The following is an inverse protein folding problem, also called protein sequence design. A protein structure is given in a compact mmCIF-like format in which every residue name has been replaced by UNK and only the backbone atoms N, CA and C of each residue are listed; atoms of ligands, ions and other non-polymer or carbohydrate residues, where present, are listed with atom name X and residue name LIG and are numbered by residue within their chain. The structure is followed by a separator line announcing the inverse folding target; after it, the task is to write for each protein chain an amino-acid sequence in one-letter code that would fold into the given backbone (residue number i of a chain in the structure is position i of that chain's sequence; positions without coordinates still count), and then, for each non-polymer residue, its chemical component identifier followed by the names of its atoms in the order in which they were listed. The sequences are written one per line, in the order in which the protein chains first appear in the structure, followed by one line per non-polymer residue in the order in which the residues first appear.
data_IF_810548095356
#
_entry.id   IF_810548095356
#
_cell.length_a   1.000
_cell.length_b   1.000
_cell.length_c   1.000
_cell.angle_alpha   90.00
_cell.angle_beta   90.00
_cell.angle_gamma   90.00
#
_symmetry.space_group_name_H-M   'P 1'
#
loop_
_entity.id
_entity.type
_entity.pdbx_description
1 polymer ?
#
# COMPACT_ATOMS: atom_id res chain seq x y z
N UNK A 1 -51.41 -10.21 14.77
CA UNK A 1 -50.35 -9.28 14.52
C UNK A 1 -48.86 -9.34 14.79
N UNK A 2 -48.35 -9.85 12.83
CA UNK A 2 -47.06 -10.80 13.09
C UNK A 2 -45.96 -9.69 13.61
N UNK A 3 -44.79 -9.94 14.03
CA UNK A 3 -43.82 -9.08 13.90
C UNK A 3 -42.95 -9.68 12.79
N UNK A 4 -42.86 -8.75 11.80
CA UNK A 4 -41.83 -8.53 10.72
C UNK A 4 -40.69 -7.85 11.08
N UNK A 5 -39.33 -7.95 11.46
CA UNK A 5 -39.04 -8.80 10.99
C UNK A 5 -37.70 -7.75 10.27
N UNK A 6 -36.49 -7.94 10.46
CA UNK A 6 -35.31 -7.28 9.76
C UNK A 6 -34.59 -5.97 10.25
N UNK A 7 -33.89 -6.36 10.80
CA UNK A 7 -32.33 -6.25 11.49
C UNK A 7 -31.61 -5.16 10.34
N UNK A 8 -31.53 -3.77 10.63
CA UNK A 8 -30.81 -3.00 9.97
C UNK A 8 -29.18 -3.07 10.33
N UNK A 9 -28.87 -3.96 9.58
CA UNK A 9 -27.41 -4.25 9.36
C UNK A 9 -27.21 -4.47 7.79
N UNK A 10 -26.56 -3.07 7.61
CA UNK A 10 -25.55 -2.55 6.61
C UNK A 10 -24.52 -3.23 6.75
N UNK A 11 -24.18 -4.44 5.69
CA UNK A 11 -22.82 -4.82 5.94
C UNK A 11 -21.94 -3.51 5.68
N UNK A 12 -20.88 -3.44 6.49
CA UNK A 12 -20.18 -2.64 6.52
C UNK A 12 -19.29 -2.92 5.00
N UNK A 13 -19.16 -2.03 3.66
CA UNK A 13 -19.04 -2.64 3.21
C UNK A 13 -17.50 -3.04 3.03
N UNK A 14 -16.96 -4.44 2.71
CA UNK A 14 -15.34 -4.38 2.55
C UNK A 14 -14.53 -3.31 1.96
N UNK A 15 -14.11 -2.82 2.49
CA UNK A 15 -12.62 -1.60 1.38
C UNK A 15 -12.54 -2.07 0.50
N UNK A 16 -12.51 -1.68 -0.50
CA UNK A 16 -12.35 -2.42 -2.15
C UNK A 16 -11.01 -2.38 -1.73
N UNK A 17 -10.18 -3.02 -2.86
CA UNK A 17 -9.01 -3.46 -2.95
C UNK A 17 -8.63 -3.01 -3.61
N UNK A 18 -6.85 -2.32 -3.65
CA UNK A 18 -6.18 -1.72 -4.84
C UNK A 18 -6.83 -1.89 -6.40
N UNK A 19 -7.00 -3.22 -6.54
CA UNK A 19 -7.31 -3.71 -7.87
C UNK A 19 -8.53 -3.75 -8.41
N UNK A 20 -9.33 -3.53 -7.44
CA UNK A 20 -10.98 -3.47 -7.50
C UNK A 20 -11.39 -2.36 -7.79
N UNK A 21 -10.63 -1.03 -7.07
CA UNK A 21 -10.71 0.36 -7.36
C UNK A 21 -10.45 0.59 -8.70
N UNK A 22 -8.91 0.50 -8.96
CA UNK A 22 -8.60 0.51 -10.66
C UNK A 22 -9.83 -0.09 -11.42
N UNK A 23 -9.81 -1.41 -11.66
CA UNK A 23 -11.14 -1.77 -12.65
C UNK A 23 -11.88 -0.85 -12.51
N UNK A 24 -13.07 -0.49 -11.05
CA UNK A 24 -13.84 0.80 -11.12
C UNK A 24 -13.73 1.74 -12.23
N UNK A 25 -12.57 2.64 -11.73
CA UNK A 25 -11.99 3.38 -12.78
C UNK A 25 -11.79 3.25 -14.10
N UNK A 26 -11.08 2.18 -14.57
CA UNK A 26 -11.31 2.34 -16.06
C UNK A 26 -12.38 1.55 -16.66
N UNK A 27 -13.32 0.60 -16.07
CA UNK A 27 -14.39 0.46 -16.77
C UNK A 27 -15.83 1.53 -17.17
N UNK A 28 -15.26 2.88 -16.49
CA UNK A 28 -16.36 4.19 -16.62
C UNK A 28 -16.69 4.80 -18.16
N UNK A 29 -15.65 4.25 -19.12
CA UNK A 29 -15.07 5.18 -20.48
C UNK A 29 -16.15 4.66 -21.28
N UNK A 30 -17.35 4.46 -21.35
CA UNK A 30 -18.59 3.89 -22.28
C UNK A 30 -19.13 5.30 -21.82
N UNK A 31 -18.97 5.72 -23.00
CA UNK A 31 -19.31 7.77 -23.26
C UNK A 31 -20.91 8.03 -23.07
N UNK A 32 -21.67 6.72 -22.56
CA UNK A 32 -22.53 7.26 -21.90
C UNK A 32 -22.95 6.61 -20.90
N UNK A 33 -22.68 7.52 -19.97
CA UNK A 33 -23.02 6.83 -18.15
C UNK A 33 -23.80 7.90 -17.36
N UNK A 34 -24.97 7.91 -17.02
CA UNK A 34 -25.26 8.89 -15.65
C UNK A 34 -24.56 8.87 -14.61
N UNK A 35 -24.86 10.18 -14.09
CA UNK A 35 -23.96 10.88 -13.02
C UNK A 35 -23.82 10.36 -11.63
N UNK A 36 -23.97 9.08 -11.27
CA UNK A 36 -24.35 7.99 -10.71
C UNK A 36 -22.90 6.98 -10.60
N UNK A 37 -22.19 6.97 -12.03
CA UNK A 37 -21.42 6.28 -12.02
C UNK A 37 -20.01 7.26 -11.97
N UNK A 38 -20.03 8.06 -12.72
CA UNK A 38 -19.17 9.64 -12.62
C UNK A 38 -18.97 9.90 -11.36
N UNK A 39 -19.33 9.92 -9.99
CA UNK A 39 -19.50 9.85 -9.09
C UNK A 39 -18.92 8.12 -8.55
N UNK A 40 -19.21 6.95 -8.94
CA UNK A 40 -18.31 6.03 -8.59
C UNK A 40 -17.19 5.84 -8.60
N UNK A 41 -16.66 6.11 -9.87
CA UNK A 41 -14.97 6.10 -10.39
C UNK A 41 -14.01 7.74 -10.10
N UNK A 42 -14.94 8.76 -10.08
CA UNK A 42 -14.64 9.95 -9.21
C UNK A 42 -14.12 8.97 -7.51
N UNK A 43 -15.10 8.90 -6.51
CA UNK A 43 -14.47 8.53 -5.31
C UNK A 43 -13.74 6.83 -5.34
N UNK A 44 -13.51 6.07 -6.69
CA UNK A 44 -12.59 5.31 -7.04
C UNK A 44 -11.14 5.78 -7.11
N UNK A 45 -11.45 6.65 -7.74
CA UNK A 45 -9.74 7.56 -8.44
C UNK A 45 -9.49 8.13 -7.05
N UNK A 46 -10.14 9.15 -6.23
CA UNK A 46 -9.89 9.58 -5.03
C UNK A 46 -9.28 8.97 -3.72
N UNK A 47 -10.09 7.62 -3.58
CA UNK A 47 -9.08 6.70 -2.92
C UNK A 47 -8.14 5.88 -3.70
N UNK A 48 -8.15 5.55 -5.15
CA UNK A 48 -6.77 4.96 -5.50
C UNK A 48 -5.22 6.44 -4.99
N UNK A 49 -5.50 7.36 -5.41
CA UNK A 49 -4.64 8.43 -5.19
C UNK A 49 -4.13 8.62 -3.32
N UNK A 50 -5.41 8.39 -2.46
CA UNK A 50 -5.39 8.73 -0.68
C UNK A 50 -4.20 6.83 -0.99
N UNK A 51 -4.17 6.01 -1.52
CA UNK A 51 -3.50 4.67 -1.34
C UNK A 51 -1.93 4.94 -1.95
N UNK A 52 -1.71 5.14 -3.13
CA UNK A 52 -0.40 6.03 -3.42
C UNK A 52 0.13 7.13 -2.87
N UNK A 53 -0.62 7.93 -2.42
CA UNK A 53 0.41 8.86 -1.65
C UNK A 53 0.62 8.35 0.05
N UNK A 54 -0.12 7.33 0.14
CA UNK A 54 0.64 6.28 1.43
C UNK A 54 1.43 5.77 1.38
N UNK A 55 2.02 4.95 -0.12
CA UNK A 55 3.09 4.27 -0.90
C UNK A 55 4.28 5.43 -0.19
N UNK A 56 4.20 6.39 -1.46
CA UNK A 56 4.97 7.37 -1.80
C UNK A 56 5.71 7.84 -0.26
N UNK A 57 4.96 8.09 0.54
CA UNK A 57 5.41 8.93 1.73
C UNK A 57 6.07 7.57 2.62
N UNK A 58 5.58 5.90 2.27
CA UNK A 58 6.43 5.34 3.07
C UNK A 58 7.66 4.77 2.06
N UNK A 59 7.83 4.88 0.96
CA UNK A 59 8.95 4.59 0.68
C UNK A 59 10.14 5.49 0.86
N UNK A 60 9.52 6.75 0.76
CA UNK A 60 10.24 7.97 1.07
C UNK A 60 11.28 7.69 2.54
N UNK A 61 10.29 7.31 3.74
CA UNK A 61 10.53 6.66 5.21
C UNK A 61 11.38 5.61 4.67
N UNK A 62 11.76 4.50 4.22
CA UNK A 62 12.45 3.06 3.69
C UNK A 62 13.74 3.56 3.27
N UNK A 63 13.91 5.23 2.09
CA UNK A 63 14.63 5.12 0.95
C UNK A 63 16.18 5.50 1.53
N UNK A 64 16.24 5.87 3.12
CA UNK A 64 17.86 6.08 3.24
C UNK A 64 17.84 5.03 4.86
N UNK A 65 19.47 4.89 4.81
CA UNK A 65 19.27 4.12 6.22
C UNK A 65 18.84 4.85 7.32
N UNK A 66 18.83 5.92 7.60
CA UNK A 66 18.75 7.04 8.89
C UNK A 66 17.25 7.00 8.92
N UNK A 67 16.39 7.40 8.07
CA UNK A 67 15.06 7.22 7.64
C UNK A 67 14.36 5.84 8.00
N UNK A 68 15.05 4.73 7.90
CA UNK A 68 14.47 3.39 7.59
C UNK A 68 14.82 2.84 9.06
N UNK A 69 16.04 3.12 9.61
CA UNK A 69 15.95 3.06 11.23
C UNK A 69 15.30 3.81 11.97
N UNK A 70 15.16 4.93 11.88
CA UNK A 70 14.27 5.63 12.56
C UNK A 70 12.46 4.70 12.59
N UNK A 71 12.09 4.02 10.98
CA UNK A 71 10.99 3.64 10.59
C UNK A 71 10.68 1.96 11.60
N UNK A 72 11.37 1.63 11.33
CA UNK A 72 12.04 0.37 12.40
C UNK A 72 11.44 0.57 13.78
N UNK A 73 12.10 1.29 14.39
CA UNK A 73 12.15 1.98 15.88
C UNK A 73 10.81 2.63 16.03
N UNK A 74 10.26 3.01 15.64
CA UNK A 74 8.36 3.66 15.55
C UNK A 74 7.48 1.84 15.45
N UNK A 75 8.23 0.73 15.04
CA UNK A 75 6.94 0.31 14.79
C UNK A 75 7.82 -1.26 15.47
N UNK A 76 8.21 -1.57 16.92
CA UNK A 76 9.28 -2.70 17.45
C UNK A 76 8.40 -4.08 17.53
N UNK A 77 7.06 -4.32 16.94
CA UNK A 77 6.47 -5.38 17.04
C UNK A 77 6.19 -6.13 15.51
N UNK A 78 7.06 -5.50 14.88
CA UNK A 78 6.74 -5.57 13.23
C UNK A 78 8.15 -6.42 12.80
N UNK A 79 9.21 -6.27 14.39
CA UNK A 79 10.62 -6.77 14.04
C UNK A 79 11.20 -6.49 13.12
N UNK A 80 11.29 -5.13 12.59
CA UNK A 80 12.06 -5.00 11.26
C UNK A 80 13.98 -5.36 11.54
N UNK A 81 14.11 -5.25 10.66
CA UNK A 81 15.96 -5.36 10.93
C UNK A 81 16.19 -4.24 9.46
N UNK A 82 17.36 -3.48 9.54
CA UNK A 82 17.66 -2.35 8.61
C UNK A 82 19.22 -2.60 8.51
N UNK A 83 19.92 -2.96 7.59
CA UNK A 83 20.99 -2.77 6.67
C UNK A 83 20.99 -2.42 5.53
N UNK A 84 22.81 -1.70 5.53
CA UNK A 84 22.88 -1.09 4.56
C UNK A 84 24.02 -2.16 3.85
N UNK A 85 23.99 -2.64 2.50
CA UNK A 85 24.16 -3.49 2.04
C UNK A 85 24.85 -3.09 0.25
N UNK A 86 26.30 -2.96 -0.19
CA UNK A 86 26.28 -2.88 -1.59
C UNK A 86 26.09 -3.99 -2.14
N UNK A 87 24.55 -4.04 -2.76
CA UNK A 87 24.22 -4.75 -3.73
C UNK A 87 24.68 -5.26 -5.26
N UNK A 88 25.27 -3.79 -5.86
CA UNK A 88 25.33 -3.43 -6.88
C UNK A 88 26.72 -3.29 -7.76
N UNK A 89 27.66 -3.21 -6.41
CA UNK A 89 28.91 -2.81 -6.81
C UNK A 89 28.63 -1.14 -7.48
N UNK A 90 27.41 -0.83 -7.16
CA UNK A 90 27.52 0.65 -7.52
C UNK A 90 28.71 2.27 -6.94
N UNK A 91 29.50 2.20 -7.35
CA UNK A 91 30.69 3.42 -6.80
C UNK A 91 30.31 4.38 -6.20
N UNK A 92 29.19 4.90 -6.53
CA UNK A 92 28.49 6.41 -6.47
C UNK A 92 27.08 6.25 -5.74
N UNK A 93 26.41 4.54 -5.04
CA UNK A 93 25.57 4.04 -3.94
C UNK A 93 26.16 2.98 -3.60
N UNK A 94 27.52 3.05 -2.75
CA UNK A 94 27.72 1.85 -2.13
C UNK A 94 26.93 1.35 -1.14
N UNK A 95 25.67 1.65 -0.90
CA UNK A 95 25.51 1.87 0.87
C UNK A 95 23.74 1.82 -0.10
N UNK A 96 22.63 0.21 -0.46
CA UNK A 96 21.58 0.35 -0.46
C UNK A 96 21.06 0.18 1.02
N UNK A 97 19.68 0.46 1.25
CA UNK A 97 19.14 0.34 2.61
C UNK A 97 18.47 -1.06 2.28
N UNK A 98 18.40 -2.16 2.58
CA UNK A 98 17.90 -2.92 2.90
C UNK A 98 16.90 -3.32 4.14
N UNK A 99 15.31 -3.67 4.27
CA UNK A 99 14.80 -4.01 5.52
C UNK A 99 14.71 -5.46 5.23
N UNK A 100 14.73 -5.68 6.76
CA UNK A 100 14.07 -7.49 6.80
C UNK A 100 12.87 -7.40 7.50
N UNK A 101 12.41 -8.52 7.37
CA UNK A 101 11.04 -9.06 8.63
C UNK A 101 11.81 -9.83 9.39
N UNK A 102 11.10 -10.40 10.54
CA UNK A 102 11.56 -10.60 11.68
C UNK A 102 11.72 -12.28 11.27
N UNK A 103 11.19 -12.80 10.26
CA UNK A 103 11.52 -14.46 9.84
C UNK A 103 12.47 -14.20 8.30
N UNK A 104 13.54 -13.22 8.26
CA UNK A 104 14.87 -12.83 7.02
C UNK A 104 14.38 -12.33 5.63
N UNK A 105 13.22 -12.40 5.80
CA UNK A 105 13.02 -12.32 4.08
C UNK A 105 12.93 -10.67 4.03
N UNK A 106 12.96 -10.21 2.80
CA UNK A 106 12.89 -8.75 2.32
C UNK A 106 11.93 -8.09 2.74
N UNK A 107 12.02 -7.02 3.44
CA UNK A 107 10.61 -6.04 3.23
C UNK A 107 10.83 -4.80 2.05
N UNK A 108 11.83 -4.60 2.07
CA UNK A 108 11.98 -3.58 1.17
C UNK A 108 13.62 -3.29 0.94
N UNK A 109 14.43 -2.57 -0.52
CA UNK A 109 15.25 -2.33 -0.98
C UNK A 109 15.30 -0.80 -1.78
N UNK A 110 16.14 -0.07 -0.92
CA UNK A 110 15.80 1.46 -1.54
C UNK A 110 14.70 1.88 -1.10
N UNK A 111 13.58 1.39 -0.29
CA UNK A 111 12.42 2.20 -0.01
C UNK A 111 10.99 1.44 -1.41
N UNK A 112 11.88 0.56 -1.38
CA UNK A 112 10.92 -0.27 -2.25
C UNK A 112 10.49 -1.87 -2.54
N UNK A 113 9.28 -1.80 -1.94
CA UNK A 113 8.34 -2.87 -1.06
C UNK A 113 8.70 -4.07 -2.20
N UNK A 114 9.12 -5.49 -1.72
CA UNK A 114 9.59 -5.99 -2.39
C UNK A 114 8.12 -7.33 -2.07
N UNK A 115 7.78 -7.79 -3.29
CA UNK A 115 6.32 -9.04 -3.18
C UNK A 115 6.69 -10.41 -2.16
N UNK A 116 5.24 -10.21 -1.44
CA UNK A 116 5.41 -11.57 -1.00
C UNK A 116 6.32 -13.13 -1.05
N UNK A 117 6.73 -13.04 -0.39
CA UNK A 117 8.00 -14.58 -0.98
C UNK A 117 9.06 -14.40 -1.60
N UNK A 118 9.47 -13.07 -1.59
CA UNK A 118 10.72 -12.52 -2.13
C UNK A 118 11.52 -12.41 -1.49
N UNK A 119 12.70 -13.54 -1.45
CA UNK A 119 14.41 -13.61 -0.53
C UNK A 119 13.96 -14.81 0.11
#
# INVERSE_FOLDING_TARGET
MELDEQENFVPYPRRATQEELLQAAIEGDDYSETKAKLKAVGNALAQLIGYFNRDVKRNRELASLASARKFASSYPKAGLRVEALDLDNDKDTPDNTVVYRKNGNIYAVDGFYTAPGFG
#
